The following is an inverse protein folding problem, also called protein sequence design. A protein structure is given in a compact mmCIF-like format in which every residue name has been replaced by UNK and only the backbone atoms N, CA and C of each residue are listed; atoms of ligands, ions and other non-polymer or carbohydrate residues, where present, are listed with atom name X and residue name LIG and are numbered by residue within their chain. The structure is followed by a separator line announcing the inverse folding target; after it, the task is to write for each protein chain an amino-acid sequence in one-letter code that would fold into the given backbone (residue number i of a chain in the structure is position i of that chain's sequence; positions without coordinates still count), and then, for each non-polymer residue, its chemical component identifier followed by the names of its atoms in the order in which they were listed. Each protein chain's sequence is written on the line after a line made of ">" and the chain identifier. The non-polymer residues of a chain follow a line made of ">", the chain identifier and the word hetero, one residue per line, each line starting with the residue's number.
data_IF_918340556793
#
_entry.id   IF_918340556793
#
_cell.length_a   1.000
_cell.length_b   1.000
_cell.length_c   1.000
_cell.angle_alpha   90.00
_cell.angle_beta   90.00
_cell.angle_gamma   90.00
#
_symmetry.space_group_name_H-M   'P 1'
#
loop_
_entity.id
_entity.type
_entity.pdbx_description
1 polymer ?
#
# COMPACT_ATOMS: atom_id res chain seq x y z
N UNK A 1 -19.06 17.48 -1.81
CA UNK A 1 -18.29 17.19 -3.62
C UNK A 1 -17.29 17.47 -3.62
N UNK A 2 -16.62 16.76 -3.46
CA UNK A 2 -15.42 17.12 -3.50
C UNK A 2 -14.51 17.51 -4.76
N UNK A 3 -13.52 18.05 -4.91
CA UNK A 3 -13.06 18.80 -5.70
C UNK A 3 -12.62 18.15 -6.87
N UNK A 4 -12.90 17.62 -7.81
CA UNK A 4 -13.03 16.84 -9.29
C UNK A 4 -11.17 16.82 -9.67
N UNK A 5 -10.27 17.62 -9.28
CA UNK A 5 -9.33 17.77 -9.84
C UNK A 5 -8.38 16.92 -8.38
N UNK A 6 -8.90 17.42 -7.47
CA UNK A 6 -7.96 16.84 -6.13
C UNK A 6 -8.60 15.09 -6.12
N UNK A 7 -9.49 14.56 -6.67
CA UNK A 7 -9.58 13.63 -6.99
C UNK A 7 -9.07 12.38 -8.15
N UNK A 8 -9.12 13.67 -9.19
CA UNK A 8 -8.07 13.18 -10.26
C UNK A 8 -6.87 13.18 -9.62
N UNK A 9 -5.78 13.90 -9.30
CA UNK A 9 -4.87 13.76 -8.47
C UNK A 9 -4.58 12.66 -7.32
N UNK A 10 -5.53 12.30 -6.86
CA UNK A 10 -5.85 11.11 -6.05
C UNK A 10 -5.36 9.53 -6.79
N UNK A 11 -6.47 9.89 -7.97
CA UNK A 11 -6.43 8.42 -9.06
C UNK A 11 -5.02 8.20 -9.50
N UNK A 12 -4.60 9.54 -9.76
CA UNK A 12 -3.17 9.42 -10.48
C UNK A 12 -2.01 8.95 -9.62
N UNK A 13 -1.99 8.95 -8.12
CA UNK A 13 -1.54 8.53 -6.93
C UNK A 13 -1.50 7.07 -6.47
N UNK A 14 -2.57 6.84 -6.73
CA UNK A 14 -3.37 5.36 -6.59
C UNK A 14 -2.96 4.44 -7.78
N UNK A 15 -2.52 4.93 -9.14
CA UNK A 15 -2.41 4.81 -10.23
C UNK A 15 -0.85 4.02 -10.07
N UNK A 16 0.23 4.97 -9.54
CA UNK A 16 1.43 5.15 -9.37
C UNK A 16 1.80 3.83 -8.36
N UNK A 17 0.74 3.76 -7.02
CA UNK A 17 1.16 2.93 -6.37
C UNK A 17 0.89 1.47 -6.61
N UNK A 18 0.01 1.32 -7.62
CA UNK A 18 -0.36 -0.01 -7.92
C UNK A 18 1.20 -0.49 -8.79
N UNK A 19 1.24 0.61 -10.22
CA UNK A 19 2.05 0.36 -11.30
C UNK A 19 3.56 0.09 -10.35
N UNK A 20 3.88 0.60 -9.59
CA UNK A 20 4.82 0.50 -8.41
C UNK A 20 5.01 -1.15 -7.66
N UNK A 21 3.99 -1.96 -6.98
CA UNK A 21 3.44 -2.65 -6.41
C UNK A 21 3.54 -3.68 -7.71
N UNK A 22 3.05 -3.58 -9.10
CA UNK A 22 3.30 -4.79 -10.13
C UNK A 22 4.65 -4.78 -10.12
N UNK A 23 5.13 -3.77 -10.55
CA UNK A 23 6.89 -3.63 -10.40
C UNK A 23 7.50 -3.92 -9.61
N UNK A 24 7.54 -3.63 -7.97
CA UNK A 24 7.89 -4.85 -6.97
C UNK A 24 7.50 -6.25 -6.67
N UNK A 25 6.53 -6.68 -7.26
CA UNK A 25 6.11 -7.87 -7.06
C UNK A 25 6.80 -8.61 -8.33
N UNK A 26 6.95 -8.28 -9.43
CA UNK A 26 7.97 -9.17 -10.66
C UNK A 26 8.96 -9.23 -10.25
N UNK A 27 10.04 -8.06 -9.09
CA UNK A 27 11.33 -9.11 -8.70
C UNK A 27 11.46 -10.43 -8.43
N UNK A 28 12.52 -10.73 -8.73
CA UNK A 28 13.27 -12.01 -8.11
C UNK A 28 13.71 -11.61 -6.66
N UNK A 29 13.32 -12.77 -5.39
CA UNK A 29 13.27 -12.99 -4.18
C UNK A 29 14.84 -12.49 -3.55
N UNK A 30 15.30 -11.40 -2.64
CA UNK A 30 16.44 -11.34 -1.98
C UNK A 30 16.82 -9.64 -2.96
N UNK A 31 16.93 -9.30 -4.20
CA UNK A 31 17.50 -8.14 -4.19
C UNK A 31 16.66 -6.90 -4.70
N UNK A 32 16.22 -5.92 -3.25
CA UNK A 32 15.41 -4.87 -3.95
C UNK A 32 16.27 -4.00 -4.05
N UNK A 33 15.59 -3.72 -5.82
CA UNK A 33 16.47 -2.02 -6.15
C UNK A 33 16.26 -1.08 -5.18
N UNK A 34 17.77 -0.20 -5.22
CA UNK A 34 17.31 1.29 -4.89
C UNK A 34 16.44 2.30 -5.11
N UNK A 35 17.14 2.29 -6.77
CA UNK A 35 16.14 2.60 -7.57
C UNK A 35 14.29 2.56 -6.71
N UNK A 36 13.88 1.40 -7.35
CA UNK A 36 12.49 1.08 -6.62
C UNK A 36 12.40 1.60 -5.21
N UNK A 37 13.31 1.67 -4.28
CA UNK A 37 12.91 1.58 -2.93
C UNK A 37 12.70 3.21 -2.60
N UNK A 38 13.45 4.43 -3.34
CA UNK A 38 13.53 5.68 -3.62
C UNK A 38 12.13 6.24 -4.10
N UNK A 39 11.77 5.58 -5.33
CA UNK A 39 10.45 5.86 -5.69
C UNK A 39 9.47 5.92 -5.08
N UNK A 40 9.32 4.72 -4.16
CA UNK A 40 7.77 4.29 -3.24
C UNK A 40 8.60 5.49 -1.91
N UNK A 41 9.78 5.81 -1.92
CA UNK A 41 9.86 6.69 -0.82
C UNK A 41 9.13 8.45 -1.07
N UNK A 42 9.58 8.85 -2.73
CA UNK A 42 9.05 9.66 -2.62
C UNK A 42 7.71 9.63 -3.03
N UNK A 43 6.72 8.43 -3.52
CA UNK A 43 5.21 8.55 -3.65
C UNK A 43 4.89 8.80 -2.05
N UNK A 44 5.13 8.10 -1.22
CA UNK A 44 5.15 8.27 -0.10
C UNK A 44 5.18 9.95 0.42
N UNK A 45 6.07 10.56 0.21
CA UNK A 45 6.04 12.01 0.22
C UNK A 45 5.30 12.91 -0.33
N UNK A 46 4.88 12.04 -1.55
CA UNK A 46 3.52 12.59 -2.08
C UNK A 46 2.04 12.95 -2.04
N UNK A 47 2.10 11.40 -1.23
CA UNK A 47 0.92 11.33 -0.76
C UNK A 47 0.44 12.19 0.87
N UNK A 48 1.57 12.18 1.31
CA UNK A 48 1.58 12.93 2.75
C UNK A 48 1.24 14.74 2.59
N UNK A 49 2.02 14.54 1.31
CA UNK A 49 1.71 16.35 0.97
C UNK A 49 0.16 16.89 0.59
N UNK A 50 -0.31 15.57 -0.36
CA UNK A 50 -1.63 15.49 -1.09
C UNK A 50 -2.55 15.08 0.11
N UNK A 51 -2.27 14.96 1.08
CA UNK A 51 -2.94 14.97 1.97
C UNK A 51 -3.44 15.95 3.02
N UNK A 52 -2.00 16.73 3.47
CA UNK A 52 -1.98 18.09 3.81
C UNK A 52 -2.41 19.39 3.02
N UNK A 53 -2.20 18.84 1.50
CA UNK A 53 -2.62 20.40 0.85
C UNK A 53 -4.06 19.90 0.57
N UNK A 54 -4.98 18.39 0.80
CA UNK A 54 -6.46 18.41 0.46
C UNK A 54 -7.25 19.10 1.81
N UNK A 55 -8.39 19.90 1.52
CA UNK A 55 -9.54 20.26 2.30
C UNK A 55 -9.92 19.46 3.70
N UNK A 56 -9.58 20.10 4.41
CA UNK A 56 -10.02 19.32 5.78
C UNK A 56 -11.36 18.18 5.46
N UNK A 57 -11.06 16.68 5.44
CA UNK A 57 -12.44 15.93 6.04
C UNK A 57 -12.57 15.65 4.57
N UNK A 58 -12.12 15.98 3.63
CA UNK A 58 -12.21 15.65 1.81
C UNK A 58 -11.39 13.95 1.52
N UNK A 59 -10.19 14.19 2.18
CA UNK A 59 -9.24 12.91 2.52
C UNK A 59 -8.62 12.74 3.66
N UNK A 60 -8.87 11.23 4.06
CA UNK A 60 -7.84 11.29 5.79
C UNK A 60 -7.15 10.16 5.38
N UNK A 61 -5.86 9.98 6.48
CA UNK A 61 -4.81 9.15 6.29
C UNK A 61 -6.00 7.37 6.02
N UNK A 62 -6.95 7.09 6.58
CA UNK A 62 -7.46 6.10 6.70
C UNK A 62 -7.29 5.78 4.92
N UNK A 63 -8.15 6.77 4.32
CA UNK A 63 -8.29 6.52 2.63
C UNK A 63 -6.96 6.40 2.08
N UNK A 64 -6.44 7.12 2.26
CA UNK A 64 -4.55 6.53 2.07
C UNK A 64 -4.28 4.95 2.20
N UNK A 65 -4.41 4.76 3.48
CA UNK A 65 -3.89 3.36 3.89
C UNK A 65 -4.44 2.39 3.14
N UNK A 66 -5.76 2.66 2.79
CA UNK A 66 -6.71 1.97 2.30
C UNK A 66 -6.03 1.12 0.57
N UNK A 67 -5.82 1.76 0.19
CA UNK A 67 -4.57 1.74 -0.87
C UNK A 67 -3.76 1.22 -1.28
N UNK A 68 -3.12 0.72 -0.12
CA UNK A 68 -1.90 0.15 -0.01
C UNK A 68 -2.29 -1.82 0.64
N UNK A 69 -3.76 -1.63 1.12
CA UNK A 69 -3.97 -2.73 1.48
C UNK A 69 -4.61 -3.76 0.13
N UNK A 70 -3.30 -4.03 -0.58
CA UNK A 70 -3.54 -5.36 -1.11
C UNK A 70 -3.22 -6.56 -1.21
N UNK A 71 -3.17 -7.76 -1.65
CA UNK A 71 -2.37 -8.86 -1.71
C UNK A 71 -1.35 -8.98 -2.03
N UNK A 72 -0.89 -8.38 -3.17
CA UNK A 72 0.61 -7.69 -4.06
C UNK A 72 1.45 -7.01 -2.49
N UNK A 73 1.24 -6.11 -2.57
CA UNK A 73 1.64 -5.06 -1.14
C UNK A 73 2.23 -5.57 -0.22
N UNK A 74 0.95 -6.69 0.27
CA UNK A 74 1.33 -7.67 1.73
C UNK A 74 2.21 -8.59 1.35
N UNK A 75 2.03 -9.65 -0.09
CA UNK A 75 3.47 -10.22 -0.47
C UNK A 75 5.04 -8.97 -0.44
N UNK A 76 4.62 -8.48 -1.11
CA UNK A 76 5.77 -6.93 -0.95
C UNK A 76 6.56 -7.25 0.77
N UNK A 77 5.58 -7.04 1.19
CA UNK A 77 6.22 -6.37 2.21
C UNK A 77 6.59 -7.75 3.39
N UNK A 78 6.52 -8.48 3.08
CA UNK A 78 6.60 -10.18 3.60
C UNK A 78 7.98 -9.95 2.76
N UNK A 79 8.16 -10.67 0.98
CA UNK A 79 9.39 -10.81 0.86
C UNK A 79 10.65 -9.85 0.78
N UNK A 80 9.99 -8.24 0.97
CA UNK A 80 11.49 -6.70 1.44
C UNK A 80 10.80 -6.24 2.70
N UNK A 81 11.51 -7.27 3.43
CA UNK A 81 11.82 -5.80 4.87
C UNK A 81 11.89 -4.69 4.74
N UNK A 82 12.49 -4.08 3.94
CA UNK A 82 12.74 -2.70 4.13
C UNK A 82 11.76 -2.30 3.14
N UNK A 83 11.29 -2.37 2.92
CA UNK A 83 9.44 -1.93 2.08
C UNK A 83 8.47 -2.11 2.97
N UNK A 84 8.37 -3.03 4.21
CA UNK A 84 7.93 -2.93 5.28
C UNK A 84 8.09 -2.06 5.92
N UNK A 85 9.37 -1.53 6.55
CA UNK A 85 9.97 -0.84 7.50
C UNK A 85 9.78 0.70 7.03
N UNK A 86 9.60 0.88 6.00
CA UNK A 86 9.64 2.44 5.46
C UNK A 86 8.07 2.57 5.62
N UNK A 87 7.23 1.82 4.78
CA UNK A 87 5.36 1.87 5.27
C UNK A 87 5.57 2.20 6.61
N UNK A 88 5.74 1.03 7.58
CA UNK A 88 5.35 0.94 9.21
C UNK A 88 6.05 2.43 9.33
N UNK A 89 6.85 2.71 9.30
CA UNK A 89 7.28 4.43 9.70
C UNK A 89 6.78 5.53 9.05
N UNK A 90 5.98 5.25 7.86
CA UNK A 90 5.17 6.25 6.99
C UNK A 90 3.75 6.00 7.46
N UNK A 91 3.39 5.09 7.76
CA UNK A 91 1.69 5.04 8.12
C UNK A 91 1.34 4.53 9.18
N UNK A 92 2.36 3.99 10.03
CA UNK A 92 2.43 3.38 11.10
C UNK A 92 1.96 1.88 11.58
N UNK A 93 2.04 1.33 12.42
CA UNK A 93 1.58 -0.06 12.44
C UNK A 93 0.30 -0.36 12.02
N UNK A 94 -0.54 0.82 11.98
CA UNK A 94 -1.88 -0.18 11.73
C UNK A 94 -2.09 -0.76 10.30
N UNK A 95 -1.00 -0.11 8.88
CA UNK A 95 -1.12 -0.35 7.76
C UNK A 95 -0.90 -1.79 7.81
N UNK A 96 0.56 -2.24 9.01
CA UNK A 96 1.19 -3.57 9.03
C UNK A 96 0.18 -4.84 9.10
N UNK A 97 -0.96 -4.52 10.52
CA UNK A 97 -2.00 -5.29 10.49
C UNK A 97 -2.86 -4.96 9.75
N UNK A 98 -3.44 -4.29 8.98
CA UNK A 98 -4.53 -4.23 7.46
C UNK A 98 -4.00 -5.13 6.97
N UNK A 99 -2.19 -4.91 6.64
CA UNK A 99 -1.38 -5.99 5.49
C UNK A 99 -1.82 -7.54 5.82
N UNK A 100 -1.39 -7.91 7.25
CA UNK A 100 -1.41 -9.17 7.68
C UNK A 100 -2.95 -9.41 7.77
N UNK A 101 -3.98 -9.34 7.91
CA UNK A 101 -5.28 -9.57 7.59
C UNK A 101 -5.66 -9.97 5.92
N UNK A 102 -5.30 -8.89 5.42
CA UNK A 102 -5.61 -8.80 3.95
C UNK A 102 -4.52 -10.49 3.08
N UNK A 103 -3.47 -10.15 3.67
CA UNK A 103 -2.66 -11.51 3.31
C UNK A 103 -3.07 -13.13 4.02
N UNK A 104 -3.69 -13.30 5.16
CA UNK A 104 -4.23 -14.33 6.39
C UNK A 104 -5.83 -14.83 5.08
N UNK A 105 -6.33 -13.70 4.70
CA UNK A 105 -7.46 -13.46 3.92
C UNK A 105 -7.16 -14.49 2.50
N UNK A 106 -6.40 -14.44 2.07
CA UNK A 106 -5.72 -15.35 1.15
C UNK A 106 -5.50 -16.79 1.27
N UNK A 107 -4.67 -17.13 2.22
CA UNK A 107 -4.32 -18.42 2.76
C UNK A 107 -5.39 -18.94 3.56
N UNK A 108 -6.86 -18.70 3.37
CA UNK A 108 -8.09 -19.65 4.32
C UNK A 108 -8.57 -19.81 3.13
N UNK A 109 -8.47 -20.73 2.10
CA UNK A 109 -9.10 -21.28 1.12
C UNK A 109 -9.28 -23.04 1.88
N UNK A 110 -8.80 -23.67 2.59
CA UNK A 110 -8.38 -24.60 3.25
C UNK A 110 -8.65 -24.81 4.57
N UNK A 111 -9.74 -25.87 5.43
CA UNK A 111 -9.67 -25.86 6.42
C UNK A 111 -11.57 -25.08 6.68
N UNK A 112 -12.31 -25.54 6.11
CA UNK A 112 -13.82 -26.26 6.92
C UNK A 112 -14.27 -26.92 5.68
N UNK A 113 -14.10 -27.72 5.16
CA UNK A 113 -15.38 -29.11 4.63
C UNK A 113 -15.60 -30.23 6.40
N UNK A 114 -16.03 -29.20 7.34
CA UNK A 114 -16.77 -29.58 8.33
C UNK A 114 -17.61 -31.02 7.85
N UNK A 115 -18.15 -31.95 8.44
CA UNK A 115 -19.36 -32.73 8.62
C UNK A 115 -19.30 -33.81 7.87
N UNK A 116 -19.80 -35.21 8.48
CA UNK A 116 -19.74 -36.24 7.94
C UNK A 116 -18.73 -37.72 7.34
#
# INVERSE_FOLDING_TARGET
>A
MGDPKVDARFDALVSQVHDWTESAVALDEGHFPAELLSDLRDLIEELKAFLDEAEPGTYKRGDVIEMFVTPEMAEVTDRFPKVRRLLESAWGSQLMELLAEESAGYEHGDDDDDDE
#
